data_IF_819220476922
#
_entry.id   IF_819220476922
#
_cell.length_a   1.000
_cell.length_b   1.000
_cell.length_c   1.000
_cell.angle_alpha   90.00
_cell.angle_beta   90.00
_cell.angle_gamma   90.00
#
_symmetry.space_group_name_H-M   'P 1'
#
loop_
_entity.id
_entity.type
_entity.pdbx_description
1 polymer ?
#
# COMPACT_ATOMS: atom_id res chain seq x y z
N UNK A 1 1.68 2.60 44.01
CA UNK A 1 1.93 1.09 44.30
C UNK A 1 0.51 0.65 43.07
N UNK A 2 0.57 -0.26 41.99
CA UNK A 2 0.12 -0.53 41.27
C UNK A 2 -1.57 -0.87 41.61
N UNK A 3 -2.56 -0.06 41.63
CA UNK A 3 -4.05 -0.34 42.12
C UNK A 3 -4.28 -1.44 41.36
N UNK A 4 -4.61 -2.65 41.97
CA UNK A 4 -5.02 -3.88 41.44
C UNK A 4 -6.66 -4.03 41.58
N UNK A 5 -7.74 -4.36 41.00
CA UNK A 5 -8.86 -4.62 40.95
C UNK A 5 -9.38 -4.78 42.64
N UNK A 6 -9.63 -4.74 43.72
CA UNK A 6 -10.48 -4.99 44.77
C UNK A 6 -11.93 -6.03 44.93
N UNK A 7 -12.47 -5.08 43.54
CA UNK A 7 -13.83 -5.21 43.67
C UNK A 7 -14.72 -6.37 42.04
N UNK A 8 -15.93 -6.96 42.53
CA UNK A 8 -16.48 -7.31 41.03
C UNK A 8 -17.21 -6.00 40.39
N UNK A 9 -17.13 -6.26 39.27
CA UNK A 9 -17.54 -4.69 38.58
C UNK A 9 -16.90 -3.77 38.30
N UNK A 10 -15.41 -3.98 38.36
CA UNK A 10 -14.45 -3.15 37.38
C UNK A 10 -13.92 -3.43 35.71
N UNK A 11 -13.53 -2.61 35.26
CA UNK A 11 -13.41 -2.85 34.01
C UNK A 11 -11.38 -2.49 34.15
N UNK A 12 -11.06 -3.55 33.54
CA UNK A 12 -9.69 -4.04 33.46
C UNK A 12 -9.12 -4.60 31.60
N UNK A 13 -8.17 -3.82 31.78
CA UNK A 13 -7.35 -3.87 30.34
C UNK A 13 -7.07 -5.22 30.57
N UNK A 14 -7.04 -6.61 30.19
CA UNK A 14 -6.15 -7.49 29.73
C UNK A 14 -5.44 -7.89 27.88
N UNK A 15 -4.12 -7.93 27.91
CA UNK A 15 -4.23 -7.81 26.50
C UNK A 15 -4.57 -6.67 25.55
N UNK A 16 -4.52 -5.38 25.94
CA UNK A 16 -4.89 -4.18 25.52
C UNK A 16 -6.42 -4.13 25.33
N UNK A 17 -6.94 -5.25 26.11
CA UNK A 17 -9.02 -5.73 25.37
C UNK A 17 -9.20 -5.25 26.78
N UNK A 18 -10.77 -4.51 26.68
CA UNK A 18 -11.75 -4.34 27.48
C UNK A 18 -12.45 -6.19 28.00
N UNK A 19 -11.98 -6.08 29.49
CA UNK A 19 -12.93 -6.87 30.57
C UNK A 19 -13.23 -6.56 31.96
N UNK A 20 -14.00 -7.38 32.28
CA UNK A 20 -15.30 -7.66 32.80
C UNK A 20 -14.47 -8.25 34.58
N UNK A 21 -14.02 -7.48 35.84
CA UNK A 21 -14.07 -8.35 36.85
C UNK A 21 -15.39 -8.94 37.26
N UNK A 22 -15.85 -10.30 37.53
CA UNK A 22 -16.31 -11.21 37.60
C UNK A 22 -16.33 -11.62 39.11
N UNK A 23 -15.08 -11.87 39.56
CA UNK A 23 -14.51 -12.71 40.60
C UNK A 23 -13.60 -12.45 41.22
N UNK A 24 -13.07 -12.07 42.44
CA UNK A 24 -11.88 -11.88 42.61
C UNK A 24 -11.55 -12.70 43.99
N UNK A 25 -10.55 -13.59 44.18
CA UNK A 25 -10.09 -14.56 44.91
C UNK A 25 -8.68 -14.30 44.90
N UNK A 26 -8.24 -15.66 44.92
CA UNK A 26 -6.50 -16.05 44.81
C UNK A 26 -6.03 -15.70 43.42
N UNK A 27 -6.74 -15.89 42.24
CA UNK A 27 -6.51 -15.16 41.29
C UNK A 27 -7.78 -14.22 40.14
N UNK A 28 -8.04 -13.87 39.58
CA UNK A 28 -9.08 -12.78 39.28
C UNK A 28 -9.92 -13.53 38.01
N UNK A 29 -11.36 -13.64 38.56
CA UNK A 29 -11.57 -14.24 36.90
C UNK A 29 -12.33 -12.99 36.16
N UNK A 30 -12.00 -12.57 35.00
CA UNK A 30 -11.86 -11.89 33.90
C UNK A 30 -13.22 -12.37 33.04
N UNK A 31 -14.44 -11.34 32.35
CA UNK A 31 -14.70 -11.65 31.02
C UNK A 31 -14.56 -10.77 30.26
N UNK A 32 -14.28 -11.52 28.91
CA UNK A 32 -13.74 -10.74 28.18
C UNK A 32 -14.96 -10.64 26.89
N UNK A 33 -15.00 -9.86 25.90
CA UNK A 33 -15.97 -9.50 24.41
C UNK A 33 -16.52 -10.96 24.57
N UNK A 34 -17.30 -11.30 24.04
CA UNK A 34 -18.02 -13.05 23.83
C UNK A 34 -18.60 -13.53 24.35
N UNK A 35 -18.27 -13.16 25.74
CA UNK A 35 -18.98 -14.04 26.78
C UNK A 35 -17.79 -14.89 27.13
N UNK A 36 -16.46 -14.89 26.92
CA UNK A 36 -15.32 -15.76 27.35
C UNK A 36 -14.88 -15.07 28.79
N UNK A 37 -14.57 -16.48 29.42
CA UNK A 37 -14.13 -16.22 31.02
C UNK A 37 -12.62 -16.81 31.02
N UNK A 38 -11.73 -15.87 32.07
CA UNK A 38 -10.61 -16.28 32.00
C UNK A 38 -10.13 -15.75 33.60
N UNK A 39 -9.52 -16.75 34.26
CA UNK A 39 -8.48 -16.65 35.16
C UNK A 39 -7.15 -15.98 35.17
N UNK A 40 -6.85 -15.36 35.62
CA UNK A 40 -5.71 -14.36 35.45
C UNK A 40 -4.63 -14.05 36.59
N UNK A 41 -4.17 -13.18 36.56
CA UNK A 41 -3.33 -13.02 38.01
C UNK A 41 -2.92 -11.48 37.37
N UNK A 42 -3.25 -10.73 38.72
CA UNK A 42 -3.13 -8.84 39.15
C UNK A 42 -2.10 -8.20 38.20
N UNK A 43 -1.12 -9.38 37.88
CA UNK A 43 -0.16 -8.30 36.89
C UNK A 43 0.05 -8.62 35.78
N UNK A 44 -1.38 -8.89 35.54
CA UNK A 44 -1.43 -9.34 34.39
C UNK A 44 -2.65 -8.56 33.58
N UNK A 45 -3.21 -7.97 34.27
CA UNK A 45 -4.41 -6.56 34.08
C UNK A 45 -3.65 -5.53 34.38
N UNK A 46 -4.49 -4.26 33.93
CA UNK A 46 -4.84 -3.16 34.55
C UNK A 46 -6.04 -2.37 34.38
N UNK A 47 -6.18 -2.17 35.66
CA UNK A 47 -7.53 -1.35 36.31
C UNK A 47 -7.48 0.10 35.32
N UNK A 48 -8.46 -0.33 34.65
CA UNK A 48 -9.08 1.15 33.79
C UNK A 48 -10.40 2.04 34.40
N UNK A 49 -10.95 1.13 34.89
CA UNK A 49 -12.15 1.91 36.11
C UNK A 49 -12.82 0.94 37.01
N UNK A 50 -12.90 1.62 38.13
CA UNK A 50 -13.18 0.89 39.06
C UNK A 50 -14.60 0.76 39.36
N UNK A 51 -15.52 1.11 38.50
CA UNK A 51 -17.12 0.51 38.05
C UNK A 51 -18.20 1.15 38.44
N UNK A 52 -19.08 0.54 38.60
CA UNK A 52 -19.72 -0.09 38.64
C UNK A 52 -19.76 -0.99 36.77
N UNK A 53 -19.40 -1.38 36.28
CA UNK A 53 -19.73 -2.04 34.92
C UNK A 53 -20.74 -3.59 34.78
N UNK A 54 -21.73 -3.88 34.74
CA UNK A 54 -22.57 -5.06 34.53
C UNK A 54 -22.10 -5.56 33.79
N UNK A 55 -22.15 -5.01 32.46
CA UNK A 55 -21.87 -5.75 31.11
C UNK A 55 -20.67 -5.19 29.78
N UNK A 56 -20.04 -5.54 29.25
CA UNK A 56 -19.29 -5.29 28.20
C UNK A 56 -19.70 -4.53 27.00
N UNK A 57 -21.07 -4.94 26.90
CA UNK A 57 -21.87 -4.38 25.94
C UNK A 57 -22.44 -2.66 26.39
N UNK A 58 -22.06 -2.42 27.31
CA UNK A 58 -22.40 -0.68 27.97
C UNK A 58 -21.65 -0.22 27.38
N UNK A 59 -20.18 -0.63 26.95
CA UNK A 59 -19.00 0.18 26.74
C UNK A 59 -18.99 0.83 25.10
N UNK A 60 -20.07 1.92 25.17
CA UNK A 60 -20.46 2.60 23.67
C UNK A 60 -18.99 3.69 23.72
N UNK A 61 -18.65 3.54 22.11
CA UNK A 61 -17.26 4.94 22.46
C UNK A 61 -17.82 5.91 21.46
N UNK A 62 -18.56 7.10 22.18
CA UNK A 62 -19.36 7.68 21.47
C UNK A 62 -17.94 8.61 20.22
N UNK A 63 -18.47 9.07 19.22
CA UNK A 63 -17.50 9.99 18.44
C UNK A 63 -17.44 11.28 19.25
N UNK A 64 -16.54 11.59 19.11
CA UNK A 64 -16.09 13.10 19.65
C UNK A 64 -15.04 13.03 19.12
N UNK A 65 -14.65 14.61 18.87
CA UNK A 65 -13.31 15.20 18.51
C UNK A 65 -12.16 15.39 19.53
N UNK A 66 -11.17 14.58 19.56
CA UNK A 66 -10.16 14.36 20.07
C UNK A 66 -9.05 15.15 19.67
N UNK A 67 -9.53 15.73 19.40
CA UNK A 67 -7.99 17.08 19.05
C UNK A 67 -8.11 18.23 19.68
N UNK A 68 -9.28 18.72 20.12
CA UNK A 68 -9.89 19.49 21.06
C UNK A 68 -8.90 19.34 22.40
N UNK A 69 -9.07 18.02 22.81
CA UNK A 69 -8.95 17.24 23.92
C UNK A 69 -6.82 17.44 23.83
N UNK A 70 -6.68 16.83 23.20
CA UNK A 70 -5.30 16.82 22.70
C UNK A 70 -4.56 17.59 23.08
N UNK A 71 -5.03 19.31 21.90
CA UNK A 71 -4.34 20.44 22.15
C UNK A 71 -4.46 21.34 23.58
N UNK A 72 -5.76 21.01 24.46
CA UNK A 72 -5.71 20.94 25.79
C UNK A 72 -4.77 20.29 26.74
N UNK A 73 -4.54 19.29 26.43
CA UNK A 73 -3.63 18.35 27.43
C UNK A 73 -1.71 18.86 27.21
N UNK A 74 -1.78 19.20 25.96
CA UNK A 74 -0.35 19.81 25.49
C UNK A 74 0.69 18.58 25.49
N UNK A 75 1.80 19.41 26.19
CA UNK A 75 2.81 18.36 26.86
C UNK A 75 3.00 17.93 28.32
N UNK A 76 1.64 17.74 28.58
CA UNK A 76 1.11 17.29 30.17
C UNK A 76 1.13 16.26 29.69
N UNK A 77 2.10 15.29 31.25
CA UNK A 77 1.23 13.43 31.55
C UNK A 77 -0.03 13.65 32.08
N UNK A 78 -0.67 13.13 32.18
CA UNK A 78 -2.50 12.55 32.50
C UNK A 78 -2.41 11.04 32.50
N UNK A 79 -3.77 10.85 33.08
CA UNK A 79 -4.14 9.27 33.38
C UNK A 79 -5.27 9.18 32.44
N UNK A 80 -6.04 8.06 32.92
CA UNK A 80 -7.12 7.45 31.72
C UNK A 80 -8.09 8.51 32.09
N UNK A 81 -8.06 8.15 33.51
CA UNK A 81 -9.01 9.06 34.44
C UNK A 81 -9.55 10.81 33.96
N UNK A 82 -8.53 11.38 34.32
CA UNK A 82 -8.57 12.85 33.69
C UNK A 82 -8.42 13.24 32.72
N UNK A 83 -7.87 12.69 31.27
CA UNK A 83 -8.03 12.60 29.90
C UNK A 83 -9.52 11.95 29.56
N UNK A 84 -10.26 10.98 30.68
CA UNK A 84 -11.85 10.65 30.31
C UNK A 84 -12.27 11.98 30.45
N UNK A 85 -12.29 12.54 31.38
CA UNK A 85 -13.39 13.66 32.05
C UNK A 85 -12.87 14.76 30.88
N UNK A 86 -11.98 15.15 30.94
CA UNK A 86 -11.19 16.06 29.44
C UNK A 86 -11.46 16.01 27.99
N UNK A 87 -11.56 14.77 27.41
CA UNK A 87 -12.82 14.44 26.36
C UNK A 87 -14.10 14.17 26.37
N UNK A 88 -14.73 13.72 27.74
CA UNK A 88 -16.14 13.42 27.63
C UNK A 88 -16.90 14.23 28.33
N UNK A 89 -16.24 14.87 29.64
CA UNK A 89 -16.50 15.65 30.53
C UNK A 89 -17.14 14.63 31.92
N UNK A 90 -17.10 13.42 31.73
CA UNK A 90 -17.41 12.58 32.91
C UNK A 90 -16.68 10.91 32.61
N UNK A 91 -16.12 10.28 33.73
CA UNK A 91 -15.41 8.93 34.18
C UNK A 91 -16.63 8.28 34.84
N UNK A 92 -16.20 7.40 33.57
CA UNK A 92 -17.58 6.59 33.52
C UNK A 92 -16.93 4.73 32.84
N UNK A 93 -17.37 4.43 32.85
CA UNK A 93 -16.84 2.80 32.43
C UNK A 93 -16.54 2.74 30.63
N UNK A 94 -18.05 3.48 30.12
CA UNK A 94 -17.91 3.80 28.87
C UNK A 94 -16.94 4.95 28.19
N UNK A 95 -16.66 6.13 29.15
CA UNK A 95 -15.49 7.41 28.73
C UNK A 95 -14.30 6.57 29.07
N UNK A 96 -14.11 6.00 30.06
CA UNK A 96 -12.77 5.36 30.45
C UNK A 96 -11.95 4.02 29.24
N UNK A 97 -12.98 3.51 29.03
CA UNK A 97 -13.29 2.66 27.28
C UNK A 97 -13.02 3.27 26.05
N UNK A 98 -13.78 4.41 26.09
CA UNK A 98 -13.68 4.81 24.91
C UNK A 98 -12.29 5.88 24.64
N UNK A 99 -11.93 6.53 26.01
CA UNK A 99 -10.09 7.38 26.05
C UNK A 99 -9.19 6.31 25.61
N UNK A 100 -9.51 4.54 26.46
CA UNK A 100 -8.23 4.06 26.28
C UNK A 100 -7.93 3.77 24.61
N UNK A 101 -9.16 3.09 23.80
CA UNK A 101 -9.85 3.07 22.83
C UNK A 101 -8.47 3.72 21.55
N UNK A 102 -8.84 5.12 22.23
CA UNK A 102 -8.20 6.41 21.16
C UNK A 102 -6.38 6.48 21.56
N UNK A 103 -5.92 6.10 22.68
CA UNK A 103 -4.28 6.29 22.88
C UNK A 103 -3.77 4.84 22.61
N UNK A 104 -4.85 3.60 22.19
CA UNK A 104 -4.40 2.64 21.77
C UNK A 104 -4.14 2.19 20.69
N UNK A 105 -4.77 3.53 19.59
CA UNK A 105 -5.18 3.84 17.96
C UNK A 105 -3.71 4.90 18.03
N UNK A 106 -2.92 5.33 18.46
CA UNK A 106 -2.01 5.56 19.16
C UNK A 106 -1.75 6.73 17.75
N UNK A 107 -2.38 7.58 17.31
CA UNK A 107 -2.57 8.93 16.70
C UNK A 107 -2.28 10.66 17.50
N UNK A 108 -2.70 10.34 18.27
CA UNK A 108 -3.32 11.29 19.16
C UNK A 108 -1.82 11.37 20.61
N UNK A 109 -2.30 10.31 21.15
CA UNK A 109 -1.98 9.97 22.60
C UNK A 109 -1.08 8.69 22.72
N UNK A 110 0.05 8.39 23.44
CA UNK A 110 0.59 7.29 23.65
C UNK A 110 0.79 6.66 25.34
N UNK A 111 1.17 5.76 25.65
CA UNK A 111 1.47 5.06 27.06
C UNK A 111 0.96 4.36 27.43
N UNK A 112 0.68 4.02 28.45
CA UNK A 112 -0.14 3.30 29.63
C UNK A 112 -1.49 3.98 30.21
N UNK A 113 -2.30 3.42 31.38
CA UNK A 113 -3.16 3.64 31.25
C UNK A 113 -3.21 4.78 32.51
N UNK A 114 -1.99 4.34 33.42
CA UNK A 114 -1.54 5.59 34.17
C UNK A 114 -0.67 6.85 34.15
N UNK A 115 -0.07 6.75 32.94
CA UNK A 115 1.01 7.72 32.22
C UNK A 115 0.25 7.87 30.89
N UNK A 116 -0.25 8.66 30.39
CA UNK A 116 -0.52 8.95 29.63
C UNK A 116 -0.13 10.42 28.83
N UNK A 117 0.55 10.31 27.30
CA UNK A 117 1.14 11.67 26.86
C UNK A 117 0.50 11.73 25.46
N UNK A 118 0.63 13.56 25.59
CA UNK A 118 0.27 13.72 23.89
C UNK A 118 1.31 14.07 23.28
N UNK A 119 1.15 12.65 22.04
CA UNK A 119 2.21 13.32 21.00
C UNK A 119 2.19 14.51 20.42
N UNK A 120 3.40 14.69 19.48
CA UNK A 120 3.89 16.05 19.11
C UNK A 120 2.95 16.48 17.84
N UNK A 121 3.03 17.72 17.18
CA UNK A 121 1.95 17.77 15.85
C UNK A 121 2.70 17.37 14.81
N UNK A 122 4.03 17.39 15.17
CA UNK A 122 4.90 17.10 13.81
C UNK A 122 4.97 15.43 13.54
N UNK A 123 4.99 14.70 14.99
CA UNK A 123 4.52 13.22 14.70
C UNK A 123 3.01 12.83 14.37
N UNK A 124 2.21 13.77 15.17
CA UNK A 124 0.69 13.35 14.17
C UNK A 124 0.79 13.82 12.87
N UNK A 125 1.07 15.00 12.31
CA UNK A 125 1.34 15.39 11.04
C UNK A 125 1.74 14.28 10.31
N UNK A 126 2.99 13.96 10.38
CA UNK A 126 3.64 12.95 9.78
C UNK A 126 3.06 11.33 9.73
N UNK A 127 2.39 11.10 10.74
CA UNK A 127 1.54 9.86 10.97
C UNK A 127 0.47 10.19 9.82
N UNK A 128 -0.21 10.82 9.35
CA UNK A 128 -1.47 11.45 9.11
C UNK A 128 -1.13 11.48 7.53
N UNK A 129 -0.05 12.15 7.42
CA UNK A 129 0.34 12.26 6.19
C UNK A 129 1.01 10.66 5.35
N UNK A 130 1.85 9.71 6.03
CA UNK A 130 2.05 8.68 5.90
C UNK A 130 0.34 7.91 5.42
N UNK A 131 -0.43 7.93 6.44
CA UNK A 131 -1.72 7.30 6.25
C UNK A 131 -2.38 7.52 5.17
N UNK A 132 -2.60 8.84 4.35
CA UNK A 132 -3.19 9.78 3.69
C UNK A 132 -2.10 9.50 2.10
N UNK A 133 -0.71 9.25 1.77
CA UNK A 133 0.14 8.83 1.15
C UNK A 133 -0.55 7.57 0.84
N UNK A 134 -0.40 6.77 1.83
CA UNK A 134 -0.33 5.12 1.51
C UNK A 134 -1.98 4.75 0.93
N UNK A 135 -2.93 5.85 1.46
CA UNK A 135 -3.57 5.34 1.09
C UNK A 135 -4.57 6.28 -0.48
N UNK A 136 -3.71 7.12 -0.29
CA UNK A 136 -4.05 7.79 -2.32
C UNK A 136 -2.85 6.70 -3.12
N UNK A 137 -1.84 6.40 -2.83
CA UNK A 137 -1.68 5.25 -3.70
C UNK A 137 -1.65 4.35 -3.48
N UNK A 138 -2.92 4.15 -2.91
CA UNK A 138 -3.85 2.47 -3.25
C UNK A 138 -4.91 2.84 -4.14
N UNK A 139 -5.25 4.15 -4.01
CA UNK A 139 -6.87 4.47 -4.67
C UNK A 139 -6.01 5.19 -6.18
N UNK A 140 -5.25 5.49 -6.40
CA UNK A 140 -4.35 5.55 -7.75
C UNK A 140 -3.94 4.02 -8.38
N UNK A 141 -3.25 3.44 -7.52
CA UNK A 141 -3.55 1.85 -8.15
C UNK A 141 -4.38 1.00 -8.34
N UNK A 142 -5.47 1.13 -7.56
CA UNK A 142 -6.83 0.82 -7.90
C UNK A 142 -7.28 1.74 -9.17
N UNK A 143 -7.55 2.50 -9.41
CA UNK A 143 -8.06 3.25 -10.58
C UNK A 143 -6.93 3.48 -11.78
N UNK A 144 -6.24 2.98 -11.36
CA UNK A 144 -5.13 2.72 -12.91
C UNK A 144 -5.94 1.24 -13.24
N UNK A 145 -5.64 0.09 -12.46
CA UNK A 145 -6.48 -1.35 -12.69
C UNK A 145 -7.93 -1.38 -13.62
N UNK A 146 -8.58 -0.05 -12.65
CA UNK A 146 -9.98 -0.01 -13.55
C UNK A 146 -9.90 0.80 -14.47
N UNK A 147 -9.16 1.28 -15.39
CA UNK A 147 -8.54 1.88 -16.43
C UNK A 147 -8.45 0.81 -17.82
N UNK A 148 -7.24 0.07 -16.90
CA UNK A 148 -6.80 -0.84 -17.56
C UNK A 148 -7.72 -2.04 -18.33
N UNK A 149 -8.54 -2.12 -17.01
CA UNK A 149 -10.00 -2.91 -17.92
C UNK A 149 -11.12 -2.86 -18.11
N UNK A 150 -11.33 -1.63 -18.36
CA UNK A 150 -11.96 -0.70 -19.27
C UNK A 150 -11.70 -0.41 -20.29
N UNK A 151 -10.27 -0.59 -20.79
CA UNK A 151 -9.44 0.18 -22.00
C UNK A 151 -9.23 1.58 -22.13
N UNK A 152 -9.50 2.07 -20.77
CA UNK A 152 -9.44 4.00 -20.97
C UNK A 152 -8.32 4.51 -20.47
N UNK A 153 -7.26 4.32 -21.12
CA UNK A 153 -6.18 4.67 -20.62
C UNK A 153 -5.87 6.25 -21.18
N UNK A 154 -4.90 6.79 -20.22
CA UNK A 154 -4.63 7.92 -20.22
C UNK A 154 -2.89 8.05 -20.47
N UNK A 155 -2.35 9.34 -21.34
CA UNK A 155 -1.16 9.57 -21.20
C UNK A 155 -0.48 9.32 -20.43
N UNK A 156 -0.45 9.40 -19.13
CA UNK A 156 -0.15 8.92 -17.74
C UNK A 156 -0.06 7.44 -17.76
N UNK A 157 -1.00 7.26 -17.79
CA UNK A 157 -0.62 5.73 -17.54
C UNK A 157 0.04 4.85 -18.28
N UNK A 158 0.83 5.46 -19.77
CA UNK A 158 1.70 5.13 -20.70
C UNK A 158 3.22 4.74 -19.97
N UNK A 159 3.58 5.39 -18.62
CA UNK A 159 4.43 5.60 -18.22
C UNK A 159 4.87 4.30 -16.80
N UNK A 160 3.85 4.14 -16.23
CA UNK A 160 2.89 2.81 -15.35
C UNK A 160 3.66 1.45 -16.44
N UNK A 161 3.13 1.51 -17.68
CA UNK A 161 2.90 0.32 -18.44
C UNK A 161 4.65 -0.51 -19.01
N UNK A 162 5.45 0.82 -18.47
CA UNK A 162 6.68 0.28 -18.68
C UNK A 162 7.24 -1.04 -18.19
N UNK A 163 6.79 -1.33 -17.04
CA UNK A 163 7.58 -2.93 -16.26
C UNK A 163 6.09 -3.67 -17.56
N UNK A 164 5.21 -3.52 -18.00
CA UNK A 164 4.66 -4.74 -18.51
C UNK A 164 5.33 -4.64 -20.41
N UNK A 165 5.97 -3.31 -20.42
CA UNK A 165 6.54 -3.25 -21.92
C UNK A 165 8.03 -4.57 -21.41
N UNK A 166 8.49 -4.49 -20.41
CA UNK A 166 9.83 -4.92 -20.21
C UNK A 166 9.61 -6.53 -20.11
N UNK A 167 8.52 -7.04 -19.69
CA UNK A 167 8.31 -8.06 -19.65
C UNK A 167 7.75 -8.87 -20.88
N UNK A 168 7.04 -7.94 -21.43
CA UNK A 168 6.94 -8.37 -22.77
C UNK A 168 7.95 -8.44 -23.85
N UNK A 169 9.02 -7.80 -23.69
CA UNK A 169 10.17 -7.45 -24.43
C UNK A 169 11.23 -8.69 -23.87
N UNK A 170 11.15 -9.36 -22.48
CA UNK A 170 11.65 -10.71 -21.99
C UNK A 170 12.78 -10.32 -21.20
N UNK A 171 12.88 -8.82 -20.93
CA UNK A 171 13.99 -8.23 -20.10
C UNK A 171 13.56 -8.52 -19.04
N UNK A 172 12.41 -7.91 -18.00
CA UNK A 172 12.28 -8.74 -16.80
C UNK A 172 10.92 -10.13 -16.67
N UNK A 173 10.80 -10.61 -15.56
CA UNK A 173 10.25 -12.04 -15.36
C UNK A 173 9.11 -11.60 -14.61
N UNK A 174 8.63 -10.50 -13.47
CA UNK A 174 7.83 -10.34 -13.02
C UNK A 174 7.19 -8.76 -13.47
N UNK A 175 5.99 -8.72 -13.37
CA UNK A 175 4.83 -7.46 -13.24
C UNK A 175 3.47 -7.22 -12.45
N UNK A 176 4.46 -6.31 -11.68
CA UNK A 176 3.00 -5.86 -10.53
C UNK A 176 1.72 -6.09 -11.40
N UNK A 177 1.26 -5.10 -12.21
CA UNK A 177 -0.06 -4.91 -13.02
C UNK A 177 -0.29 -6.31 -14.02
N UNK A 178 0.42 -7.23 -13.80
CA UNK A 178 0.14 -8.85 -14.57
C UNK A 178 -0.56 -9.17 -13.49
N UNK A 179 0.27 -10.12 -12.59
CA UNK A 179 -0.27 -10.38 -11.28
C UNK A 179 -1.40 -9.70 -10.50
N UNK A 180 -1.60 -8.56 -10.53
CA UNK A 180 -2.86 -7.51 -9.77
C UNK A 180 -4.15 -7.94 -11.10
N UNK A 181 -3.94 -7.70 -12.14
CA UNK A 181 -4.89 -8.40 -13.49
C UNK A 181 -5.09 -10.00 -13.14
N UNK A 182 -4.30 -10.73 -12.92
CA UNK A 182 -4.25 -12.21 -12.48
C UNK A 182 -4.10 -12.87 -14.33
N UNK A 183 -3.21 -12.14 -14.34
CA UNK A 183 -2.49 -12.49 -15.97
C UNK A 183 -1.59 -13.72 -15.99
N UNK A 184 -0.97 -14.30 -16.57
CA UNK A 184 0.06 -14.94 -16.33
C UNK A 184 1.03 -14.36 -16.48
N UNK A 185 2.43 -14.04 -15.78
CA UNK A 185 3.58 -13.31 -15.78
C UNK A 185 4.34 -14.07 -17.21
N UNK A 186 4.14 -13.70 -18.22
CA UNK A 186 4.83 -14.10 -19.43
C UNK A 186 4.92 -13.45 -20.71
N UNK A 187 5.92 -13.28 -22.09
CA UNK A 187 6.38 -11.92 -23.15
C UNK A 187 4.98 -12.38 -23.51
N UNK A 188 4.25 -13.59 -24.09
CA UNK A 188 3.13 -13.33 -24.80
C UNK A 188 2.03 -12.61 -24.01
N UNK A 189 1.49 -12.98 -22.73
CA UNK A 189 0.55 -12.62 -21.99
C UNK A 189 0.69 -10.79 -21.83
N UNK A 190 1.73 -10.57 -21.64
CA UNK A 190 2.56 -9.39 -21.22
C UNK A 190 1.69 -8.53 -22.80
N UNK A 191 2.24 -9.22 -24.34
CA UNK A 191 1.98 -8.15 -24.98
C UNK A 191 0.80 -8.38 -25.93
N UNK A 192 0.16 -9.71 -25.61
CA UNK A 192 -1.46 -9.49 -25.37
C UNK A 192 -2.18 -8.57 -24.88
N UNK A 193 -1.74 -7.95 -23.25
CA UNK A 193 -2.39 -7.73 -22.76
C UNK A 193 -2.03 -5.74 -22.87
N UNK A 194 -0.77 -5.73 -23.44
CA UNK A 194 -0.70 -4.16 -24.02
C UNK A 194 -1.13 -3.87 -25.27
N UNK A 195 -1.16 -4.58 -26.15
CA UNK A 195 -2.75 -4.53 -27.38
C UNK A 195 -3.43 -3.99 -26.97
N UNK A 196 -4.61 -4.71 -26.13
CA UNK A 196 -5.78 -5.21 -26.03
C UNK A 196 -6.64 -3.80 -25.14
N UNK A 197 -5.36 -2.99 -24.48
CA UNK A 197 -5.99 -2.04 -23.88
C UNK A 197 -5.51 -0.84 -24.68
N UNK A 198 -5.22 -1.16 -25.59
CA UNK A 198 -4.95 -0.28 -26.87
C UNK A 198 -3.31 0.57 -26.93
N UNK A 199 -2.36 0.42 -25.90
CA UNK A 199 -0.95 0.70 -25.52
C UNK A 199 0.34 0.58 -26.65
N UNK A 200 -0.05 -0.84 -27.13
CA UNK A 200 0.43 -1.22 -28.73
C UNK A 200 -0.26 -1.27 -29.85
N UNK A 201 -0.01 -0.86 -30.55
CA UNK A 201 -1.54 -1.27 -32.20
C UNK A 201 -0.85 -3.26 -32.18
N UNK A 202 -2.16 -3.50 -32.69
CA UNK A 202 -2.24 -4.74 -33.64
C UNK A 202 -1.06 -4.98 -34.06
N UNK A 203 -0.48 -4.43 -34.87
CA UNK A 203 0.53 -4.72 -35.67
C UNK A 203 2.21 -4.82 -35.30
N UNK A 204 1.75 -4.42 -33.73
CA UNK A 204 3.26 -4.26 -32.93
C UNK A 204 4.03 -5.36 -32.93
N UNK A 205 4.83 -5.82 -33.36
CA UNK A 205 6.18 -6.94 -33.05
C UNK A 205 7.37 -6.73 -32.33
N UNK A 206 7.36 -7.77 -31.11
CA UNK A 206 8.14 -6.88 -29.78
C UNK A 206 9.36 -8.27 -30.32
N UNK A 207 8.99 -9.35 -31.25
CA UNK A 207 10.34 -9.93 -31.36
C UNK A 207 11.76 -9.67 -31.58
N UNK A 208 11.90 -8.46 -32.95
CA UNK A 208 13.39 -7.89 -33.03
C UNK A 208 13.95 -7.62 -31.30
N UNK A 209 13.19 -7.15 -30.61
CA UNK A 209 13.88 -6.04 -28.82
C UNK A 209 13.90 -7.78 -28.49
N UNK A 210 13.24 -9.02 -28.56
CA UNK A 210 13.15 -10.08 -27.14
C UNK A 210 14.81 -10.67 -28.00
N UNK A 211 14.56 -10.91 -29.36
CA UNK A 211 15.72 -11.33 -29.67
C UNK A 211 17.39 -10.55 -29.76
N UNK A 212 17.01 -9.34 -29.45
CA UNK A 212 18.19 -8.44 -29.09
C UNK A 212 18.71 -7.82 -30.82
N UNK A 213 17.69 -7.68 -31.27
CA UNK A 213 18.17 -7.33 -33.11
C UNK A 213 18.15 -5.70 -32.39
N UNK A 214 19.36 -5.40 -33.38
CA UNK A 214 19.56 -4.03 -34.14
C UNK A 214 18.16 -3.70 -35.04
N UNK A 215 17.80 -2.57 -34.28
CA UNK A 215 16.70 -2.30 -34.58
C UNK A 215 16.73 -0.20 -35.41
N UNK A 216 18.11 0.00 -35.22
CA UNK A 216 18.55 0.83 -35.96
C UNK A 216 19.79 0.62 -37.49
N UNK A 217 19.73 2.05 -38.05
CA UNK A 217 20.49 1.26 -39.14
C UNK A 217 21.83 1.68 -38.02
N UNK A 218 23.00 1.21 -39.12
CA UNK A 218 24.52 1.38 -38.20
C UNK A 218 24.72 2.62 -38.74
N UNK A 219 25.57 3.23 -37.64
CA UNK A 219 25.80 4.87 -37.95
C UNK A 219 27.67 4.79 -38.37
N UNK A 220 27.40 3.90 -39.02
CA UNK A 220 28.91 4.09 -39.59
C UNK A 220 28.84 5.21 -41.26
N UNK A 221 30.32 5.76 -40.92
CA UNK A 221 30.91 6.60 -41.91
C UNK A 221 31.62 5.73 -43.80
N UNK A 222 30.27 5.19 -44.21
CA UNK A 222 31.15 4.93 -45.44
C UNK A 222 32.16 5.55 -46.58
N UNK A 223 33.48 4.95 -46.61
CA UNK A 223 34.61 6.02 -47.22
C UNK A 223 33.95 5.87 -48.70
N UNK A 224 34.65 7.01 -49.49
CA UNK A 224 34.93 7.04 -50.54
C UNK A 224 35.49 5.88 -51.04
N UNK A 225 34.70 5.26 -52.78
CA UNK A 225 35.34 4.70 -53.38
C UNK A 225 36.86 4.87 -53.60
N UNK A 226 37.61 3.84 -53.93
CA UNK A 226 38.90 4.07 -54.27
C UNK A 226 39.34 3.96 -55.49
N UNK A 227 40.17 4.75 -55.94
CA UNK A 227 41.05 4.78 -56.83
C UNK A 227 41.29 3.69 -57.81
N UNK A 228 41.00 2.97 -58.45
CA UNK A 228 40.89 1.65 -58.54
C UNK A 228 41.35 1.24 -60.37
N UNK A 229 42.38 0.39 -61.31
CA UNK A 229 42.06 0.00 -62.33
C UNK A 229 40.80 -0.93 -62.67
N UNK A 230 39.86 -0.80 -62.82
CA UNK A 230 38.49 -1.88 -63.26
C UNK A 230 38.32 -1.83 -65.13
N UNK A 231 38.48 -3.01 -65.57
CA UNK A 231 37.78 -3.49 -66.43
C UNK A 231 36.71 -2.39 -66.90
N UNK A 232 36.38 -2.28 -68.43
CA UNK A 232 35.47 -1.53 -68.80
C UNK A 232 34.28 -2.34 -69.43
N UNK A 233 33.36 -2.58 -68.99
CA UNK A 233 32.09 -3.42 -69.32
C UNK A 233 30.75 -2.48 -70.14
N UNK A 234 31.03 -1.76 -70.04
CA UNK A 234 30.20 -0.65 -70.07
C UNK A 234 29.34 -0.80 -71.28
N UNK A 235 30.21 -1.23 -72.31
CA UNK A 235 29.65 -1.55 -73.74
C UNK A 235 28.65 -2.66 -73.63
N UNK A 236 28.40 -3.26 -72.36
CA UNK A 236 27.30 -4.68 -72.96
C UNK A 236 25.90 -4.40 -72.03
N UNK A 237 24.70 -5.03 -72.70
CA UNK A 237 23.51 -4.67 -71.94
C UNK A 237 23.93 -5.22 -70.17
N UNK A 238 23.67 -4.81 -69.54
CA UNK A 238 23.68 -5.19 -68.12
C UNK A 238 22.17 -5.31 -67.45
N UNK A 239 21.45 -6.06 -66.37
CA UNK A 239 20.27 -6.32 -65.92
C UNK A 239 20.43 -6.50 -65.03
N UNK A 240 19.58 -5.97 -64.16
CA UNK A 240 19.33 -6.24 -62.28
C UNK A 240 18.11 -6.83 -62.59
N UNK A 241 17.62 -8.07 -61.95
CA UNK A 241 16.15 -8.21 -62.31
C UNK A 241 15.52 -8.97 -60.74
N UNK A 242 14.82 -7.99 -60.48
CA UNK A 242 14.50 -7.71 -58.69
C UNK A 242 12.77 -7.96 -59.15
N UNK A 243 12.39 -8.00 -57.41
CA UNK A 243 11.43 -8.14 -56.83
C UNK A 243 10.78 -6.49 -57.00
N UNK A 244 9.51 -6.17 -57.21
CA UNK A 244 9.04 -5.11 -57.83
C UNK A 244 9.18 -4.20 -56.39
N UNK A 245 9.32 -4.46 -55.36
CA UNK A 245 9.51 -4.22 -53.97
C UNK A 245 10.94 -3.73 -53.40
N UNK A 246 11.80 -4.45 -54.23
CA UNK A 246 13.18 -3.92 -54.34
C UNK A 246 14.19 -2.52 -54.13
N UNK A 247 15.05 -2.32 -53.26
CA UNK A 247 15.16 -1.13 -52.93
C UNK A 247 16.98 -1.01 -53.79
N UNK A 248 17.37 -2.02 -53.36
CA UNK A 248 18.39 -2.18 -53.05
C UNK A 248 19.40 -3.49 -54.12
N UNK A 249 20.02 -3.06 -55.48
CA UNK A 249 20.25 -4.26 -56.26
C UNK A 249 21.33 -4.81 -55.98
N UNK A 250 21.81 -6.16 -55.43
CA UNK A 250 23.13 -6.35 -55.53
C UNK A 250 23.71 -7.25 -57.01
N UNK A 251 23.45 -7.51 -57.46
CA UNK A 251 23.45 -8.53 -58.94
C UNK A 251 23.11 -7.66 -60.31
N UNK A 252 23.80 -8.45 -61.19
CA UNK A 252 23.33 -8.08 -62.33
C UNK A 252 23.71 -9.02 -63.71
N UNK A 253 22.98 -9.09 -64.64
CA UNK A 253 23.02 -10.02 -65.15
C UNK A 253 23.49 -10.01 -67.20
#
# INVERSE_FOLDING_TARGET
MPDYPTVVGCLVLYKQSAALVTAVSDKIEIQLAGGKHKRVRAKDIALLHPGPLNDLSELRQPDVDIKEAWELLGEEMSDVKELAELIYGEYTPASAWATWAKVAEGLYFEGDPQRIQGRTRSEIDADIAEREAKAAAERDWNDLLERLRSRNLTQQDNQRLAEVEQLAFGQTEYSRILAALAYPENPVSAHRMLVSVGHWPDSYNPHPRRLSLPQEDPRLECPGLPQEARVDLTHLESFAIDDEQSNDPDDAI
#
